data_IF_033813667696
#
_entry.id   IF_033813667696
#
_cell.length_a   1.000
_cell.length_b   1.000
_cell.length_c   1.000
_cell.angle_alpha   90.00
_cell.angle_beta   90.00
_cell.angle_gamma   90.00
#
_symmetry.space_group_name_H-M   'P 1'
#
loop_
_entity.id
_entity.type
_entity.pdbx_description
1 polymer ?
#
# COMPACT_ATOMS: atom_id res chain seq x y z
N UNK A 1 -4.01 -23.91 -0.65
CA UNK A 1 -4.31 -22.40 -0.97
C UNK A 1 -4.44 -22.66 -2.27
N UNK A 2 -5.78 -22.21 -2.92
CA UNK A 2 -5.08 -22.41 -4.63
C UNK A 2 -5.13 -20.59 -4.71
N UNK A 3 -3.72 -20.35 -5.35
CA UNK A 3 -3.70 -19.10 -7.00
C UNK A 3 -5.15 -18.93 -7.64
N UNK A 4 -5.32 -17.57 -7.27
CA UNK A 4 -6.82 -16.90 -8.47
C UNK A 4 -6.34 -15.25 -8.80
N UNK A 5 -6.75 -15.24 -10.61
CA UNK A 5 -6.66 -14.00 -10.54
C UNK A 5 -7.53 -13.38 -10.37
N UNK A 6 -7.18 -11.71 -10.25
CA UNK A 6 -7.73 -10.47 -9.46
C UNK A 6 -8.51 -9.86 -10.76
N UNK A 7 -9.57 -9.48 -10.60
CA UNK A 7 -10.41 -8.64 -11.83
C UNK A 7 -10.45 -7.56 -11.19
N UNK A 8 -10.47 -6.47 -12.55
CA UNK A 8 -11.02 -5.08 -12.13
C UNK A 8 -9.72 -4.37 -11.30
N UNK A 9 -8.57 -4.62 -11.97
CA UNK A 9 -7.72 -4.03 -10.87
C UNK A 9 -7.17 -2.89 -11.41
N UNK A 10 -7.47 -1.69 -10.67
CA UNK A 10 -7.05 -0.11 -10.84
C UNK A 10 -6.08 0.52 -10.14
N UNK A 11 -5.17 1.13 -10.35
CA UNK A 11 -4.09 1.43 -9.53
C UNK A 11 -4.33 2.76 -9.85
N UNK A 12 -3.86 4.12 -9.06
CA UNK A 12 -4.31 5.11 -8.88
C UNK A 12 -3.09 5.93 -7.86
N UNK A 13 -3.09 7.24 -8.23
CA UNK A 13 -1.49 7.95 -7.62
C UNK A 13 -0.11 7.36 -7.26
N UNK A 14 0.43 7.33 -6.49
CA UNK A 14 1.48 6.76 -6.47
C UNK A 14 2.03 5.15 -6.80
N UNK A 15 0.40 4.13 -6.87
CA UNK A 15 0.36 3.04 -7.55
C UNK A 15 0.43 2.96 -8.90
N UNK A 16 -0.44 4.19 -9.45
CA UNK A 16 0.14 4.36 -11.32
C UNK A 16 1.07 4.72 -11.35
N UNK A 17 2.04 5.55 -11.11
CA UNK A 17 3.43 6.44 -11.13
C UNK A 17 4.51 5.07 -11.17
N UNK A 18 4.26 4.08 -9.83
CA UNK A 18 5.08 3.58 -9.96
C UNK A 18 6.92 3.24 -9.21
N UNK A 19 7.17 3.11 -8.32
CA UNK A 19 9.21 2.73 -8.40
C UNK A 19 8.86 1.61 -9.08
N UNK A 20 10.14 1.46 -9.91
CA UNK A 20 10.47 0.61 -10.86
C UNK A 20 10.81 -0.74 -9.48
N UNK A 21 9.77 -1.47 -9.65
CA UNK A 21 9.78 -2.78 -8.73
C UNK A 21 8.02 -2.86 -9.04
N UNK A 22 6.96 -2.49 -9.05
CA UNK A 22 5.51 -2.71 -9.52
C UNK A 22 5.56 -3.79 -10.17
N UNK A 23 6.21 -4.85 -10.93
CA UNK A 23 5.80 -5.59 -11.81
C UNK A 23 4.34 -5.63 -12.12
N UNK A 24 4.59 -6.37 -13.25
CA UNK A 24 3.00 -6.77 -13.98
C UNK A 24 1.38 -7.03 -12.81
N UNK A 25 2.12 -7.92 -12.18
CA UNK A 25 0.80 -8.15 -11.12
C UNK A 25 0.96 -8.06 -9.59
N UNK A 26 0.91 -6.36 -9.15
CA UNK A 26 1.21 -6.02 -7.64
C UNK A 26 0.70 -6.76 -6.89
N UNK A 27 -0.88 -7.80 -7.08
CA UNK A 27 -1.61 -8.56 -6.28
C UNK A 27 -1.57 -9.97 -6.49
N UNK A 28 -1.13 -10.61 -5.33
CA UNK A 28 -1.20 -12.15 -5.69
C UNK A 28 -2.18 -12.41 -4.68
N UNK A 29 -3.76 -12.99 -5.21
CA UNK A 29 -4.99 -13.76 -4.31
C UNK A 29 -4.62 -15.27 -4.31
N UNK A 30 -5.03 -15.72 -3.13
CA UNK A 30 -4.92 -16.72 -2.87
C UNK A 30 -6.31 -16.98 -2.14
N UNK A 31 -7.18 -18.16 -2.62
CA UNK A 31 -8.45 -18.96 -1.95
C UNK A 31 -8.25 -19.88 -1.27
N UNK A 32 -8.93 -20.27 0.27
CA UNK A 32 -8.99 -21.10 0.73
C UNK A 32 -10.44 -21.43 1.00
N UNK A 33 -10.82 -23.12 1.75
CA UNK A 33 -11.97 -23.17 2.52
C UNK A 33 -12.56 -21.86 3.00
N UNK A 34 -11.52 -21.72 4.17
CA UNK A 34 -12.12 -20.45 4.91
C UNK A 34 -11.77 -19.24 4.49
N UNK A 35 -11.48 -18.84 3.51
CA UNK A 35 -11.72 -17.35 3.29
C UNK A 35 -10.80 -17.48 1.97
N UNK A 36 -9.84 -16.04 2.22
CA UNK A 36 -8.80 -15.08 0.93
C UNK A 36 -8.14 -14.90 1.63
N UNK A 37 -6.47 -15.17 1.17
CA UNK A 37 -5.17 -14.22 1.43
C UNK A 37 -4.48 -13.84 0.35
N UNK A 38 -4.42 -12.65 0.51
CA UNK A 38 -3.71 -11.93 -0.15
C UNK A 38 -2.41 -10.99 0.05
N UNK A 39 -1.69 -10.78 -1.11
CA UNK A 39 -0.41 -10.12 -0.62
C UNK A 39 -0.31 -9.14 -1.84
N UNK A 40 -0.13 -7.86 -1.54
CA UNK A 40 -0.44 -6.34 -2.17
C UNK A 40 0.96 -5.77 -2.48
N UNK A 41 1.83 -6.13 -3.53
CA UNK A 41 2.88 -5.25 -3.06
C UNK A 41 2.59 -3.54 -3.09
N UNK A 42 2.90 -2.99 -2.16
CA UNK A 42 2.57 -1.33 -2.52
C UNK A 42 4.14 -0.83 -2.97
N UNK A 43 3.61 0.64 -3.66
CA UNK A 43 4.38 1.87 -4.29
C UNK A 43 6.00 1.69 -3.18
N UNK A 44 6.51 1.71 -2.54
CA UNK A 44 7.86 1.46 -1.76
C UNK A 44 8.12 0.48 -0.66
N UNK A 45 9.23 0.23 -0.91
CA UNK A 45 9.87 -0.78 0.25
C UNK A 45 10.06 0.14 1.17
N UNK A 46 9.77 1.36 1.09
CA UNK A 46 10.49 1.73 2.65
C UNK A 46 8.72 1.82 4.04
N UNK A 47 9.09 0.55 4.51
CA UNK A 47 7.99 0.63 5.43
C UNK A 47 7.78 2.16 6.24
N UNK A 48 8.66 2.42 6.68
CA UNK A 48 8.63 3.71 7.76
C UNK A 48 8.09 4.73 7.35
N UNK A 49 7.81 4.99 5.96
CA UNK A 49 7.33 6.09 5.46
C UNK A 49 5.96 5.78 4.89
N UNK A 50 5.25 4.86 4.83
CA UNK A 50 4.29 4.01 4.29
C UNK A 50 2.93 3.95 5.23
N UNK A 51 2.22 4.84 5.17
CA UNK A 51 0.85 3.78 5.76
C UNK A 51 -0.05 3.41 4.45
N UNK A 52 -0.53 2.05 5.37
CA UNK A 52 -1.57 1.73 4.43
C UNK A 52 -2.36 0.87 4.94
N UNK A 53 -3.87 0.81 4.53
CA UNK A 53 -5.35 0.38 5.29
C UNK A 53 -5.78 -0.16 3.69
N UNK A 54 -7.21 -1.06 4.21
CA UNK A 54 -8.02 -1.42 3.68
C UNK A 54 -9.47 -1.36 3.71
N UNK A 55 -9.93 -1.39 2.85
CA UNK A 55 -11.62 -1.68 3.12
C UNK A 55 -12.32 -2.57 2.03
N UNK A 56 -13.68 -3.50 2.54
CA UNK A 56 -13.91 -4.27 1.32
C UNK A 56 -15.13 -3.53 0.86
N UNK A 57 -15.51 -3.55 -0.13
CA UNK A 57 -16.93 -2.46 -0.74
C UNK A 57 -18.32 -3.53 -0.57
N UNK A 58 -19.10 -3.43 -0.54
CA UNK A 58 -20.70 -3.91 -0.77
C UNK A 58 -20.62 -4.72 -2.33
N UNK A 59 -19.92 -4.41 -3.31
CA UNK A 59 -19.76 -5.03 -4.14
C UNK A 59 -18.40 -6.19 -4.79
N UNK A 60 -18.14 -6.67 -3.23
CA UNK A 60 -16.49 -6.87 -2.95
C UNK A 60 -15.33 -6.50 -3.63
N UNK A 61 -15.34 -5.17 -3.89
CA UNK A 61 -14.47 -4.71 -4.07
C UNK A 61 -13.44 -4.35 -3.18
N UNK A 62 -11.79 -4.76 -3.27
CA UNK A 62 -10.93 -5.01 -2.37
C UNK A 62 -10.48 -3.09 -2.88
N UNK A 63 -10.57 -2.08 -1.48
CA UNK A 63 -9.75 -1.25 -1.92
C UNK A 63 -8.33 -1.11 -0.49
N UNK A 64 -7.05 -0.99 -0.92
CA UNK A 64 -6.33 -0.68 0.05
C UNK A 64 -5.70 0.54 -0.69
N UNK A 65 -5.38 1.30 0.20
CA UNK A 65 -5.27 2.82 0.08
C UNK A 65 -4.22 3.27 1.19
N UNK A 66 -3.79 4.58 0.97
CA UNK A 66 -2.78 5.08 2.23
C UNK A 66 -1.70 6.20 1.09
N UNK A 67 -0.74 6.59 2.31
CA UNK A 67 0.22 7.98 2.02
C UNK A 67 1.69 7.39 2.03
N UNK A 68 2.20 7.69 0.74
CA UNK A 68 3.84 7.64 1.06
C UNK A 68 4.49 9.10 1.76
N UNK A 69 5.42 9.20 2.90
CA UNK A 69 5.69 10.58 3.16
C UNK A 69 7.05 10.74 2.69
N UNK A 70 6.92 11.36 1.55
CA UNK A 70 8.05 11.86 0.60
C UNK A 70 9.06 12.98 1.29
N UNK A 71 9.24 13.13 2.40
CA UNK A 71 9.57 13.74 3.19
C UNK A 71 11.75 13.72 2.78
N UNK A 72 11.83 14.85 3.29
CA UNK A 72 13.47 15.39 2.88
C UNK A 72 14.60 14.00 3.07
N UNK A 73 15.23 13.37 1.68
CA UNK A 73 16.27 12.73 1.45
C UNK A 73 16.80 12.88 3.02
N UNK A 74 17.65 11.77 3.85
CA UNK A 74 18.42 12.04 4.40
C UNK A 74 19.54 12.49 3.96
N UNK A 75 19.84 13.90 4.30
CA UNK A 75 20.88 14.35 3.90
C UNK A 75 22.43 13.77 4.23
N UNK A 76 23.22 13.84 3.23
CA UNK A 76 24.39 13.22 3.38
C UNK A 76 25.01 13.12 5.01
N UNK A 77 25.39 12.34 6.11
CA UNK A 77 25.92 12.53 7.74
C UNK A 77 27.04 14.19 7.27
N UNK A 78 26.86 14.66 7.50
CA UNK A 78 28.17 15.30 8.01
C UNK A 78 27.77 16.43 9.15
N UNK A 79 28.61 16.37 9.80
CA UNK A 79 30.01 17.35 11.30
C UNK A 79 29.03 19.15 11.16
N UNK A 80 28.92 19.70 11.95
CA UNK A 80 28.61 20.96 11.90
C UNK A 80 29.37 21.95 10.82
N UNK A 81 28.84 22.58 10.04
CA UNK A 81 29.87 23.72 9.64
C UNK A 81 28.89 24.99 9.41
N UNK A 82 28.62 26.14 10.24
CA UNK A 82 27.79 27.44 10.44
C UNK A 82 27.59 27.96 9.11
N UNK A 83 26.29 27.77 8.80
CA UNK A 83 26.15 29.45 7.34
C UNK A 83 24.91 29.55 7.57
N UNK A 84 25.17 30.98 8.32
CA UNK A 84 24.15 31.77 7.93
C UNK A 84 22.43 32.10 7.98
N UNK A 85 22.08 32.78 8.56
CA UNK A 85 20.49 33.43 8.79
C UNK A 85 20.20 33.44 7.66
N UNK A 86 19.03 32.90 6.30
CA UNK A 86 18.46 33.71 5.93
C UNK A 86 17.26 33.01 5.87
N UNK A 87 16.08 34.31 6.45
CA UNK A 87 14.71 34.17 6.69
C UNK A 87 13.62 33.84 5.11
N UNK A 88 12.99 33.31 4.58
CA UNK A 88 12.38 32.67 3.92
C UNK A 88 11.18 31.77 4.41
N UNK A 89 9.95 32.33 5.07
CA UNK A 89 8.64 31.36 5.14
C UNK A 89 8.53 30.96 4.02
N UNK A 90 8.47 29.45 3.68
CA UNK A 90 7.63 28.68 3.12
C UNK A 90 8.05 27.36 3.24
N UNK A 91 8.28 26.87 4.29
CA UNK A 91 8.33 25.66 4.57
C UNK A 91 7.38 24.58 3.79
N UNK A 92 7.54 24.71 2.97
CA UNK A 92 6.89 23.60 1.63
C UNK A 92 5.75 22.90 2.42
N UNK A 93 4.90 22.38 2.44
CA UNK A 93 3.66 21.85 2.51
C UNK A 93 4.17 19.98 1.85
N UNK A 94 4.31 19.27 3.28
CA UNK A 94 4.97 17.98 2.89
C UNK A 94 4.46 16.97 1.66
N UNK A 95 5.64 16.26 0.68
CA UNK A 95 4.82 16.16 -0.34
C UNK A 95 4.97 14.68 0.05
N UNK A 96 3.46 14.92 0.26
CA UNK A 96 2.86 13.17 0.39
C UNK A 96 2.31 12.61 -0.95
N UNK A 97 2.38 11.24 -0.88
CA UNK A 97 2.09 10.71 -2.00
C UNK A 97 1.34 9.75 -1.96
N UNK A 98 -0.16 10.46 -2.09
CA UNK A 98 -1.01 9.06 -2.35
C UNK A 98 -1.67 7.96 -2.95
N UNK A 99 -1.60 6.96 -3.06
CA UNK A 99 -1.96 5.47 -3.34
C UNK A 99 -3.53 4.70 -3.26
N UNK A 100 -3.93 4.36 -4.17
CA UNK A 100 -4.75 3.49 -4.29
C UNK A 100 -4.92 2.39 -5.21
N UNK A 101 -4.92 1.40 -4.65
CA UNK A 101 -4.74 -0.42 -5.07
C UNK A 101 -6.24 -0.67 -5.61
N UNK A 102 -7.01 -0.94 -6.14
CA UNK A 102 -8.40 -1.86 -6.01
C UNK A 102 -8.74 -2.83 -7.09
N UNK A 103 -9.38 -3.79 -6.86
CA UNK A 103 -9.67 -5.39 -7.15
C UNK A 103 -10.72 -5.60 -7.16
N UNK A 104 -11.62 -6.65 -7.26
CA UNK A 104 -12.67 -7.03 -6.98
C UNK A 104 -12.42 -8.89 -6.44
N UNK A 105 -12.93 -9.29 -5.32
CA UNK A 105 -12.50 -10.60 -4.94
C UNK A 105 -13.74 -12.02 -5.97
N UNK A 106 -13.30 -13.07 -6.23
CA UNK A 106 -14.03 -13.76 -7.27
C UNK A 106 -15.70 -14.27 -6.44
N UNK A 107 -15.33 -14.14 -5.38
CA UNK A 107 -16.53 -14.87 -3.92
C UNK A 107 -17.52 -13.82 -3.09
N UNK A 108 -17.80 -13.62 -2.82
CA UNK A 108 -18.35 -13.02 -1.50
C UNK A 108 -17.67 -13.45 -0.63
N UNK A 109 -17.60 -12.43 0.41
CA UNK A 109 -16.99 -13.08 2.28
C UNK A 109 -17.37 -12.31 2.93
N UNK A 110 -17.55 -12.79 4.53
CA UNK A 110 -17.43 -12.22 5.47
C UNK A 110 -16.85 -11.06 5.33
N UNK A 111 -17.15 -9.83 5.42
CA UNK A 111 -16.21 -8.51 6.06
C UNK A 111 -16.06 -8.15 6.83
N UNK A 112 -16.68 -9.47 8.03
CA UNK A 112 -16.26 -8.80 9.44
C UNK A 112 -15.20 -9.68 10.46
N UNK A 113 -14.45 -10.04 9.61
CA UNK A 113 -13.47 -11.46 10.31
C UNK A 113 -12.07 -11.27 9.01
N UNK A 114 -11.70 -9.94 9.16
CA UNK A 114 -10.24 -9.64 8.25
C UNK A 114 -9.53 -9.01 9.10
N UNK A 115 -7.86 -9.10 8.54
CA UNK A 115 -6.70 -9.08 9.19
C UNK A 115 -6.14 -8.38 8.42
N UNK A 116 -5.11 -7.27 8.49
CA UNK A 116 -3.88 -6.90 7.70
C UNK A 116 -2.04 -7.04 8.14
N UNK A 117 -1.51 -6.54 7.57
CA UNK A 117 0.44 -6.24 7.77
C UNK A 117 0.96 -5.77 6.45
N UNK A 118 1.38 -5.05 7.58
CA UNK A 118 2.75 -4.45 6.46
C UNK A 118 3.96 -5.01 6.77
N UNK A 119 4.57 -5.22 5.62
CA UNK A 119 5.98 -6.12 6.04
C UNK A 119 7.24 -5.39 5.61
N UNK A 120 8.18 -5.52 6.18
CA UNK A 120 9.46 -4.75 5.83
C UNK A 120 9.51 -4.94 4.31
N UNK A 121 9.41 -5.92 3.82
CA UNK A 121 9.80 -5.78 2.47
C UNK A 121 8.52 -4.81 1.19
N UNK A 122 7.68 -4.17 1.88
CA UNK A 122 6.89 -3.52 1.27
C UNK A 122 5.39 -3.94 0.40
N UNK A 123 5.28 -5.21 1.00
CA UNK A 123 3.79 -6.28 0.98
C UNK A 123 3.18 -5.99 1.59
N UNK A 124 2.05 -5.74 1.44
CA UNK A 124 0.54 -5.51 2.79
C UNK A 124 -0.06 -6.89 2.52
N UNK A 125 0.01 -7.45 3.36
CA UNK A 125 -0.75 -8.70 3.29
C UNK A 125 -2.29 -8.93 4.18
N UNK A 126 -3.42 -9.62 3.07
CA UNK A 126 -4.52 -8.78 3.82
C UNK A 126 -4.97 -10.71 3.91
N UNK A 127 -5.72 -11.00 5.15
CA UNK A 127 -6.41 -12.33 5.80
C UNK A 127 -8.08 -12.10 5.80
N UNK A 128 -8.93 -12.54 4.94
CA UNK A 128 -10.45 -11.93 4.68
C UNK A 128 -10.56 -14.05 5.15
N UNK A 129 -11.42 -14.07 6.21
CA UNK A 129 -11.91 -14.92 7.17
C UNK A 129 -13.42 -14.95 6.94
N UNK A 130 -13.79 -16.71 6.04
CA UNK A 130 -15.32 -16.44 6.25
C UNK A 130 -15.85 -17.56 7.91
N UNK A 131 -16.45 -17.15 8.12
CA UNK A 131 -17.19 -18.49 9.35
C UNK A 131 -17.63 -19.66 8.86
N UNK A 132 -17.10 -21.06 9.15
CA UNK A 132 -17.78 -22.09 8.39
C UNK A 132 -19.31 -22.60 9.16
#
# INVERSE_FOLDING_TARGET
MRKRKVSELVLCGAAKQGISGLGDNPVQLYSAKGGYYMRVTLPTHEPDILEAKFKIEADEKVIVYGLINCGEIPGPSTRPVKLHVSNRRQRRLTPFAPFIISFKLPAPVEKRISCCRLNPDGTFEIIIANLQ
#
